data_IF_013517101020
#
_entry.id   IF_013517101020
#
_cell.length_a   1.000
_cell.length_b   1.000
_cell.length_c   1.000
_cell.angle_alpha   90.00
_cell.angle_beta   90.00
_cell.angle_gamma   90.00
#
_symmetry.space_group_name_H-M   'P 1'
#
loop_
_entity.id
_entity.type
_entity.pdbx_description
1 polymer ?
#
# COMPACT_ATOMS: atom_id res chain seq x y z
N UNK A 1 3.40 -1.63 -20.35
CA UNK A 1 3.82 -0.68 -18.89
C UNK A 1 2.06 -0.43 -17.92
N UNK A 2 2.56 -0.75 -16.93
CA UNK A 2 1.49 -0.96 -16.07
C UNK A 2 0.58 0.29 -15.59
N UNK A 3 -0.97 0.19 -16.01
CA UNK A 3 -1.35 1.44 -15.42
C UNK A 3 -2.67 1.06 -15.21
N UNK A 4 -3.13 1.47 -14.29
CA UNK A 4 -4.49 1.54 -13.40
C UNK A 4 -5.82 2.46 -14.37
N UNK A 5 -6.52 2.18 -14.81
CA UNK A 5 -7.53 2.42 -16.13
C UNK A 5 -8.91 2.54 -15.16
N UNK A 6 -9.68 1.89 -14.12
CA UNK A 6 -10.45 2.05 -13.05
C UNK A 6 -10.93 1.95 -11.84
N UNK A 7 -11.21 2.43 -10.79
CA UNK A 7 -11.11 2.13 -9.55
C UNK A 7 -12.57 2.11 -9.02
N UNK A 8 -13.72 1.07 -8.83
CA UNK A 8 -15.10 1.14 -8.24
C UNK A 8 -15.17 2.54 -7.08
N UNK A 9 -15.95 3.03 -7.19
CA UNK A 9 -16.05 4.17 -6.52
C UNK A 9 -16.84 3.63 -5.27
N UNK A 10 -17.64 2.49 -4.59
CA UNK A 10 -17.45 1.79 -3.20
C UNK A 10 -16.71 0.83 -3.15
N UNK A 11 -16.07 0.98 -2.30
CA UNK A 11 -15.90 -0.61 -1.43
C UNK A 11 -16.73 -1.79 -1.17
N UNK A 12 -15.86 -2.60 -1.62
CA UNK A 12 -16.81 -4.21 -1.88
C UNK A 12 -16.82 -5.42 -0.03
N UNK A 13 -15.62 -4.72 0.40
CA UNK A 13 -15.90 -5.16 2.13
C UNK A 13 -15.42 -4.16 2.97
N UNK A 14 -15.23 -4.20 3.95
CA UNK A 14 -14.88 -3.40 5.14
C UNK A 14 -14.87 -4.07 6.82
N UNK A 15 -13.39 -3.86 6.93
CA UNK A 15 -12.65 -4.34 8.33
C UNK A 15 -12.97 -3.88 9.65
N UNK A 16 -13.66 -3.81 10.88
CA UNK A 16 -13.56 -2.80 11.88
C UNK A 16 -12.30 -3.23 12.64
N UNK A 17 -11.82 -1.66 12.86
CA UNK A 17 -10.77 -2.05 13.76
C UNK A 17 -10.38 -1.00 14.71
N UNK A 18 -9.67 -0.74 15.59
CA UNK A 18 -9.07 0.47 16.25
C UNK A 18 -8.17 1.06 16.28
N UNK A 19 -8.03 2.18 16.24
CA UNK A 19 -7.17 3.25 16.40
C UNK A 19 -6.67 4.62 17.10
N UNK A 20 -5.74 5.00 17.33
CA UNK A 20 -5.42 6.28 17.83
C UNK A 20 -6.13 7.29 17.58
N UNK A 21 -7.07 7.83 18.77
CA UNK A 21 -8.07 9.71 18.31
C UNK A 21 -7.19 10.23 18.77
N UNK A 22 -8.25 11.52 18.42
CA UNK A 22 -7.68 12.95 19.23
C UNK A 22 -7.56 12.80 20.80
N UNK A 23 -6.77 13.55 21.58
CA UNK A 23 -7.06 13.39 23.35
C UNK A 23 -6.95 12.00 23.72
N UNK A 24 -6.42 10.88 23.11
CA UNK A 24 -5.99 9.50 24.14
C UNK A 24 -7.32 8.55 23.85
N UNK A 25 -8.41 9.10 23.57
CA UNK A 25 -9.50 8.11 23.04
C UNK A 25 -9.33 7.39 21.94
N UNK A 26 -9.70 6.14 22.08
CA UNK A 26 -9.54 4.95 20.96
C UNK A 26 -10.56 5.08 19.83
N UNK A 27 -10.43 5.34 18.82
CA UNK A 27 -11.42 5.14 17.62
C UNK A 27 -12.13 4.21 17.16
N UNK A 28 -12.81 4.08 17.28
CA UNK A 28 -13.44 2.80 15.91
C UNK A 28 -13.93 2.81 14.94
N UNK A 29 -13.13 2.04 13.79
CA UNK A 29 -13.66 3.17 12.60
C UNK A 29 -13.42 1.38 11.30
N UNK A 30 -13.34 1.30 10.04
CA UNK A 30 -13.89 0.53 9.21
C UNK A 30 -12.73 0.66 8.06
N UNK A 31 -12.27 -0.36 7.63
CA UNK A 31 -11.10 -0.19 6.72
C UNK A 31 -11.53 -0.34 5.17
N UNK A 32 -11.60 0.42 4.56
CA UNK A 32 -12.34 0.03 3.24
C UNK A 32 -11.19 -0.65 1.80
N UNK A 33 -12.03 -2.03 1.26
CA UNK A 33 -11.51 -2.83 0.03
C UNK A 33 -12.14 -2.33 -0.62
N UNK A 34 -11.21 -1.92 -2.15
CA UNK A 34 -11.70 -1.39 -3.04
C UNK A 34 -11.20 -2.07 -4.40
N UNK A 35 -12.02 -2.15 -5.64
CA UNK A 35 -11.39 -2.97 -6.51
C UNK A 35 -10.38 -1.96 -7.59
N UNK A 36 -9.23 -2.23 -8.32
CA UNK A 36 -8.83 -1.43 -9.23
C UNK A 36 -8.77 -2.62 -10.34
N UNK A 37 -8.63 -2.17 -11.55
CA UNK A 37 -8.76 -2.42 -12.87
C UNK A 37 -7.44 -1.97 -13.36
N UNK A 38 -6.33 -2.74 -13.93
CA UNK A 38 -4.95 -2.30 -14.67
C UNK A 38 -5.19 -3.18 -15.88
N UNK A 39 -3.99 -2.29 -16.84
CA UNK A 39 -3.27 -3.02 -17.97
C UNK A 39 -1.98 -3.21 -17.70
N UNK A 40 -1.49 -3.78 -18.37
CA UNK A 40 0.40 -4.46 -18.59
C UNK A 40 0.69 -4.74 -17.33
N UNK A 41 -0.55 -6.04 -16.58
CA UNK A 41 -0.50 -6.65 -15.80
C UNK A 41 0.68 -7.56 -16.25
N UNK A 42 1.75 -8.91 -15.63
CA UNK A 42 1.47 -10.07 -16.49
C UNK A 42 0.73 -11.27 -16.65
N UNK A 43 0.84 -11.53 -17.71
CA UNK A 43 -0.43 -12.44 -18.54
C UNK A 43 -0.95 -13.57 -17.22
N UNK A 44 -0.20 -14.31 -16.36
CA UNK A 44 -0.86 -15.19 -15.46
C UNK A 44 -1.16 -14.44 -13.83
N UNK A 45 -0.88 -13.01 -13.76
CA UNK A 45 -1.07 -12.73 -12.48
C UNK A 45 -3.04 -11.92 -12.93
N UNK A 46 -3.41 -12.90 -11.46
CA UNK A 46 -5.11 -12.34 -11.57
C UNK A 46 -5.33 -11.13 -10.24
N UNK A 47 -4.88 -10.92 -9.51
CA UNK A 47 -4.75 -10.30 -8.62
C UNK A 47 -3.70 -9.74 -7.70
N UNK A 48 -3.71 -8.60 -7.70
CA UNK A 48 -2.25 -8.03 -6.72
C UNK A 48 -3.09 -6.78 -5.40
N UNK A 49 -2.46 -6.71 -4.61
CA UNK A 49 -2.94 -6.27 -2.97
C UNK A 49 -1.83 -4.85 -3.20
N UNK A 50 -2.30 -3.61 -2.62
CA UNK A 50 -1.81 -2.73 -2.39
C UNK A 50 -2.38 -2.01 -1.13
N UNK A 51 -1.94 -1.63 -0.37
CA UNK A 51 -1.73 -0.94 0.95
C UNK A 51 -0.90 0.13 2.10
N UNK A 52 -1.62 1.19 2.65
CA UNK A 52 -1.00 1.74 3.34
C UNK A 52 -1.45 2.28 4.91
N UNK A 53 -0.60 2.36 5.41
CA UNK A 53 -1.89 2.97 6.88
C UNK A 53 -2.70 2.35 7.13
N UNK A 54 -2.82 0.71 7.46
CA UNK A 54 -3.43 0.57 8.14
C UNK A 54 -2.82 0.44 9.59
N UNK A 55 -2.85 2.02 10.18
CA UNK A 55 -2.25 2.44 11.79
C UNK A 55 -3.83 1.75 12.81
N UNK A 56 -3.07 0.83 13.28
CA UNK A 56 -4.31 -0.12 14.37
C UNK A 56 -4.45 -0.56 14.69
N UNK A 57 -5.55 -1.62 15.18
CA UNK A 57 -5.44 -2.99 16.33
C UNK A 57 -6.48 -3.43 15.72
N UNK A 58 -6.48 -4.90 15.67
CA UNK A 58 -7.75 -5.62 15.28
C UNK A 58 -9.21 -5.27 16.25
N UNK A 59 -10.53 -5.14 16.11
CA UNK A 59 -11.38 -4.80 16.75
C UNK A 59 -11.68 -5.48 18.31
N UNK A 60 -11.13 -7.07 17.94
CA UNK A 60 -11.31 -8.12 18.83
C UNK A 60 -10.13 -8.10 19.85
N UNK A 61 -10.34 -9.25 21.03
CA UNK A 61 -9.61 -9.61 22.14
C UNK A 61 -8.66 -9.57 21.99
N UNK A 62 -7.79 -10.38 20.97
CA UNK A 62 -6.27 -10.01 20.46
C UNK A 62 -4.87 -9.31 20.67
N UNK A 63 -5.72 -8.02 19.73
CA UNK A 63 -5.15 -7.29 20.04
C UNK A 63 -3.51 -7.08 18.79
N UNK A 64 -3.67 -7.20 18.06
CA UNK A 64 -3.08 -8.11 16.90
C UNK A 64 -2.62 -6.56 15.90
N UNK A 65 -2.02 -5.92 15.49
CA UNK A 65 -1.61 -5.39 14.68
C UNK A 65 -2.78 -5.17 13.38
N UNK A 66 -3.01 -4.66 13.08
CA UNK A 66 -4.84 -4.20 11.84
C UNK A 66 -4.04 -5.26 10.59
N UNK A 67 -2.23 -5.17 10.58
CA UNK A 67 -1.90 -5.92 9.10
C UNK A 67 -2.53 -7.30 9.15
N UNK A 68 -2.47 -7.94 10.36
CA UNK A 68 -2.74 -9.02 10.38
C UNK A 68 -4.46 -9.54 9.73
N UNK A 69 -5.53 -8.56 10.41
CA UNK A 69 -6.64 -9.48 10.13
C UNK A 69 -7.33 -8.87 8.91
N UNK A 70 -5.75 -7.56 8.52
CA UNK A 70 -6.25 -7.53 6.67
C UNK A 70 -6.03 -8.96 6.14
N UNK A 71 -4.94 -9.65 6.26
CA UNK A 71 -4.27 -10.55 5.40
C UNK A 71 -5.22 -11.99 5.29
N UNK A 72 -5.77 -12.31 6.98
CA UNK A 72 -6.95 -12.83 7.34
C UNK A 72 -7.85 -12.47 6.24
N UNK A 73 -8.74 -11.53 6.25
CA UNK A 73 -9.74 -11.04 5.38
C UNK A 73 -9.64 -11.48 3.55
N UNK A 74 -7.83 -10.96 3.51
CA UNK A 74 -7.54 -11.25 2.10
C UNK A 74 -8.34 -12.91 1.50
N UNK A 75 -7.44 -13.57 2.60
CA UNK A 75 -7.74 -14.66 2.06
C UNK A 75 -8.83 -15.42 2.54
N UNK A 76 -9.97 -15.41 3.31
CA UNK A 76 -11.50 -15.06 3.76
C UNK A 76 -11.94 -14.98 2.24
N UNK A 77 -11.65 -13.77 1.97
CA UNK A 77 -12.60 -13.15 0.44
C UNK A 77 -12.20 -13.89 -0.67
N UNK A 78 -10.60 -14.42 -0.78
CA UNK A 78 -9.91 -15.40 -1.92
C UNK A 78 -11.28 -16.48 -1.92
N UNK A 79 -11.12 -17.54 -0.45
CA UNK A 79 -11.55 -18.98 -0.41
C UNK A 79 -13.26 -18.73 -0.43
N UNK A 80 -14.18 -17.60 -0.38
CA UNK A 80 -15.26 -17.66 -1.09
C UNK A 80 -15.26 -17.07 -2.46
N UNK A 81 -14.72 -16.71 -3.15
CA UNK A 81 -14.33 -16.43 -4.46
C UNK A 81 -15.11 -15.10 -4.61
N UNK A 82 -14.80 -13.88 -3.78
CA UNK A 82 -15.09 -12.65 -3.97
C UNK A 82 -13.92 -11.91 -4.53
N UNK A 83 -12.60 -12.43 -4.28
CA UNK A 83 -11.46 -12.02 -5.01
C UNK A 83 -11.11 -13.40 -5.21
N UNK A 84 -9.70 -12.99 -6.78
CA UNK A 84 -8.72 -13.98 -6.66
C UNK A 84 -7.93 -14.00 -5.39
N UNK A 85 -6.87 -15.08 -5.68
CA UNK A 85 -5.97 -15.59 -4.51
C UNK A 85 -4.92 -14.18 -4.99
N UNK A 86 -4.28 -13.58 -3.99
CA UNK A 86 -3.36 -12.36 -4.22
C UNK A 86 -2.33 -12.90 -5.06
N UNK A 87 -1.96 -12.75 -5.76
CA UNK A 87 -0.46 -13.21 -6.66
C UNK A 87 0.84 -12.80 -5.86
N UNK A 88 0.59 -11.44 -5.78
CA UNK A 88 1.84 -10.26 -4.76
C UNK A 88 1.14 -9.64 -4.00
N UNK A 89 1.38 -8.92 -2.71
CA UNK A 89 0.91 -7.90 -2.13
C UNK A 89 1.98 -6.70 -1.74
N UNK A 90 1.58 -5.59 -1.61
CA UNK A 90 2.93 -4.33 -1.67
C UNK A 90 2.04 -3.73 -0.85
N UNK A 91 3.07 -3.18 0.05
CA UNK A 91 3.08 -2.51 1.53
C UNK A 91 3.61 -1.26 1.78
N UNK A 92 3.07 -0.09 1.51
CA UNK A 92 3.60 0.81 1.94
C UNK A 92 4.04 2.16 3.45
N UNK A 93 3.75 0.85 3.97
CA UNK A 93 4.00 1.30 5.30
C UNK A 93 2.93 1.91 6.29
N UNK A 94 3.52 2.19 7.65
CA UNK A 94 2.59 2.76 8.73
C UNK A 94 1.74 1.73 8.92
N UNK A 95 2.53 0.87 9.57
CA UNK A 95 2.05 -0.68 10.10
C UNK A 95 1.51 -0.57 11.47
N UNK A 96 2.15 0.22 12.14
CA UNK A 96 2.28 0.42 13.66
C UNK A 96 0.99 1.49 14.33
N UNK A 97 0.45 1.05 15.56
CA UNK A 97 -0.33 1.66 16.70
C UNK A 97 -0.43 0.57 17.50
N UNK A 98 -0.23 1.51 18.70
CA UNK A 98 -0.12 1.54 20.17
C UNK A 98 -1.20 0.47 20.31
N UNK A 99 -0.66 -0.80 21.15
CA UNK A 99 -1.58 -1.58 21.73
C UNK A 99 -3.11 -1.07 22.43
N UNK A 100 -2.74 0.24 23.64
CA UNK A 100 -3.95 0.21 23.87
C UNK A 100 -5.12 1.59 23.43
N UNK A 101 -3.86 1.90 21.88
CA UNK A 101 -4.69 3.07 20.98
C UNK A 101 -4.42 4.31 21.44
N UNK A 102 -3.78 4.47 22.83
CA UNK A 102 -3.90 5.82 23.50
C UNK A 102 -3.27 7.32 22.90
N UNK A 103 -2.17 6.70 21.73
CA UNK A 103 -1.95 7.97 21.38
C UNK A 103 -1.09 8.19 19.69
N UNK A 104 -2.06 9.10 18.84
CA UNK A 104 -1.51 9.19 17.28
C UNK A 104 -0.02 9.27 17.41
N UNK A 105 0.91 8.09 16.30
CA UNK A 105 2.30 8.70 16.13
C UNK A 105 2.98 7.62 16.63
N UNK A 106 2.28 6.23 16.88
CA UNK A 106 3.47 4.80 17.96
C UNK A 106 4.40 4.69 16.90
N UNK A 107 5.35 4.49 17.51
CA UNK A 107 6.30 3.71 16.45
C UNK A 107 6.63 2.55 17.16
N UNK A 108 6.87 1.38 16.83
CA UNK A 108 6.94 -0.12 16.92
C UNK A 108 7.18 -1.12 16.12
N UNK A 109 6.88 -2.35 16.38
CA UNK A 109 7.58 -3.79 14.94
C UNK A 109 6.46 -4.13 14.34
N UNK A 110 6.81 -4.47 13.19
CA UNK A 110 5.59 -4.58 12.37
C UNK A 110 5.98 -5.79 11.89
N UNK A 111 6.70 -6.81 12.62
CA UNK A 111 7.34 -8.43 11.66
C UNK A 111 6.17 -9.38 11.80
N UNK A 112 5.19 -9.17 12.46
CA UNK A 112 4.09 -9.89 12.58
C UNK A 112 2.77 -9.81 11.20
N UNK A 113 2.90 -8.45 10.93
CA UNK A 113 2.52 -7.75 9.50
C UNK A 113 3.23 -8.42 8.12
N UNK A 114 4.00 -8.09 7.76
CA UNK A 114 4.68 -9.22 6.92
C UNK A 114 4.82 -10.80 7.12
N UNK A 115 5.01 -11.37 8.42
CA UNK A 115 4.47 -12.50 8.12
C UNK A 115 3.33 -13.09 8.02
N UNK A 116 1.97 -12.22 8.45
CA UNK A 116 0.56 -12.79 8.26
C UNK A 116 0.60 -12.29 6.66
N UNK A 117 1.28 -11.40 5.80
CA UNK A 117 0.90 -11.30 4.64
C UNK A 117 1.83 -12.25 3.64
N UNK A 118 2.77 -13.04 4.02
CA UNK A 118 3.80 -13.79 3.44
C UNK A 118 3.04 -15.67 3.63
N UNK A 119 1.83 -15.59 4.40
CA UNK A 119 0.86 -16.69 4.11
C UNK A 119 -0.74 -16.75 3.20
N UNK A 120 -0.67 -15.48 3.01
CA UNK A 120 -1.55 -15.36 1.68
C UNK A 120 -0.88 -14.91 0.29
N UNK A 121 0.00 -15.07 0.19
CA UNK A 121 0.54 -14.87 -1.09
C UNK A 121 1.93 -15.56 -1.52
N UNK A 122 2.32 -15.46 -2.69
CA UNK A 122 3.67 -16.08 -3.44
C UNK A 122 4.58 -14.68 -3.26
N UNK A 123 4.33 -13.34 -3.36
CA UNK A 123 5.22 -12.53 -2.91
C UNK A 123 4.85 -11.51 -2.22
N UNK A 124 5.73 -11.03 -0.93
CA UNK A 124 5.43 -9.91 -0.36
C UNK A 124 6.45 -8.57 -0.51
N UNK A 125 6.36 -7.46 -1.71
CA UNK A 125 7.35 -6.91 -1.35
C UNK A 125 6.50 -5.16 -0.67
N UNK A 126 7.37 -4.86 0.34
CA UNK A 126 7.35 -3.67 1.04
C UNK A 126 8.12 -2.71 1.18
N UNK A 127 8.04 -1.14 1.59
CA UNK A 127 8.69 -0.11 2.58
C UNK A 127 8.10 0.37 3.81
N UNK A 128 9.10 0.52 4.88
CA UNK A 128 8.85 1.23 5.61
C UNK A 128 8.28 2.68 6.06
N UNK A 129 7.22 2.74 6.71
CA UNK A 129 6.89 3.96 7.04
C UNK A 129 7.50 5.07 7.89
N UNK A 130 7.39 5.75 8.43
CA UNK A 130 8.56 6.56 9.49
C UNK A 130 7.62 5.80 10.49
N UNK A 131 6.74 5.27 10.97
CA UNK A 131 6.28 4.91 12.13
C UNK A 131 6.64 3.00 12.52
N UNK A 132 7.16 2.58 11.30
CA UNK A 132 7.78 1.16 11.42
C UNK A 132 8.86 1.37 12.01
N UNK A 133 9.08 0.00 12.72
CA UNK A 133 10.38 -0.68 13.06
C UNK A 133 10.47 -2.20 12.63
N UNK A 134 11.93 -3.14 12.16
CA UNK A 134 11.89 -4.59 12.31
C UNK A 134 12.43 -4.85 13.55
N UNK A 135 12.10 -6.10 14.41
CA UNK A 135 12.88 -6.40 15.28
C UNK A 135 13.89 -7.69 14.66
N UNK A 136 13.36 -8.09 14.10
CA UNK A 136 13.68 -9.38 13.37
C UNK A 136 13.76 -9.77 11.56
N UNK A 137 14.16 -8.55 10.82
CA UNK A 137 13.85 -8.30 9.41
C UNK A 137 14.35 -10.09 8.75
N UNK A 138 15.78 -10.55 9.45
CA UNK A 138 16.36 -11.82 9.16
C UNK A 138 15.38 -13.21 9.26
N UNK A 139 14.40 -12.67 10.00
CA UNK A 139 13.04 -13.87 10.25
C UNK A 139 11.79 -14.12 9.61
N UNK A 140 12.36 -12.68 8.55
CA UNK A 140 11.20 -12.84 7.38
C UNK A 140 10.97 -14.22 6.55
N UNK A 141 9.59 -14.49 6.74
CA UNK A 141 10.03 -15.60 5.24
C UNK A 141 10.48 -15.32 4.02
N UNK A 142 11.15 -16.49 3.26
CA UNK A 142 11.66 -16.07 1.90
C UNK A 142 11.09 -15.35 0.61
N UNK A 143 9.93 -15.34 0.63
CA UNK A 143 8.83 -14.83 -0.06
C UNK A 143 8.53 -12.79 0.22
N UNK A 144 9.25 -12.63 0.97
CA UNK A 144 8.96 -11.16 1.54
C UNK A 144 10.44 -10.51 1.45
N UNK A 145 10.14 -9.03 0.79
CA UNK A 145 11.82 -8.38 0.31
C UNK A 145 10.67 -6.81 1.49
N UNK A 146 11.80 -6.78 1.88
CA UNK A 146 11.64 -4.90 2.24
C UNK A 146 12.50 -4.21 1.52
N UNK A 147 11.99 -3.03 0.37
CA UNK A 147 12.66 -2.67 0.07
C UNK A 147 13.03 -0.54 0.39
N UNK A 148 14.69 -0.80 -0.02
CA UNK A 148 14.98 0.97 0.66
C UNK A 148 16.11 1.30 -0.41
N UNK A 149 15.56 1.68 -1.22
CA UNK A 149 16.58 2.50 -2.13
C UNK A 149 16.54 1.13 -3.60
N UNK A 150 15.94 -0.02 -3.35
CA UNK A 150 16.37 -0.80 -4.66
C UNK A 150 15.09 -1.23 -5.41
N UNK A 151 15.33 -2.25 -6.29
CA UNK A 151 14.01 -2.87 -6.95
C UNK A 151 14.97 -4.60 -7.34
N UNK A 152 13.62 -4.57 -7.33
CA UNK A 152 12.85 -6.51 -6.98
C UNK A 152 11.73 -6.59 -7.77
N UNK A 153 12.75 -7.79 -8.87
CA UNK A 153 11.52 -8.36 -9.76
C UNK A 153 10.82 -9.56 -9.02
N UNK A 154 9.28 -9.65 -9.19
CA UNK A 154 8.58 -10.27 -8.66
C UNK A 154 7.73 -11.20 -9.72
N UNK A 155 7.10 -11.62 -9.76
CA UNK A 155 5.73 -12.51 -10.76
C UNK A 155 7.01 -12.73 -12.07
N UNK A 156 7.97 -13.10 -12.14
CA UNK A 156 8.47 -13.48 -13.27
C UNK A 156 9.32 -11.99 -14.07
N UNK A 157 8.46 -11.32 -14.26
CA UNK A 157 8.59 -9.95 -15.15
C UNK A 157 8.58 -8.70 -14.41
N UNK A 158 7.94 -8.39 -13.23
CA UNK A 158 7.52 -7.43 -12.98
C UNK A 158 8.56 -6.72 -11.68
N UNK A 159 9.38 -5.53 -12.40
CA UNK A 159 10.14 -4.74 -11.31
C UNK A 159 9.52 -3.56 -10.84
N UNK A 160 9.49 -4.06 -9.41
CA UNK A 160 9.15 -3.24 -8.11
C UNK A 160 10.57 -2.42 -7.65
N UNK A 161 10.35 -1.48 -7.46
CA UNK A 161 11.44 -0.47 -6.96
C UNK A 161 10.51 0.48 -5.41
N UNK A 162 11.32 0.58 -4.56
CA UNK A 162 10.89 1.11 -3.47
C UNK A 162 11.78 1.99 -2.95
N UNK A 163 11.37 2.65 -1.80
CA UNK A 163 11.87 3.94 -0.80
C UNK A 163 11.60 3.73 0.77
N UNK A 164 11.73 3.92 1.53
CA UNK A 164 11.59 3.40 2.99
C UNK A 164 11.64 4.99 3.49
N UNK A 165 10.66 5.13 4.54
CA UNK A 165 10.85 6.88 5.60
C UNK A 165 9.83 7.74 4.69
N UNK A 166 10.14 9.03 5.11
CA UNK A 166 10.04 10.36 4.36
C UNK A 166 10.92 11.23 4.83
N UNK A 167 10.97 12.21 4.10
CA UNK A 167 11.49 13.72 4.23
C UNK A 167 11.30 14.35 5.72
N UNK A 168 11.70 14.51 6.60
CA UNK A 168 11.81 15.35 8.11
C UNK A 168 12.51 15.34 8.74
N UNK A 169 12.85 15.35 9.71
CA UNK A 169 14.13 15.37 10.97
C UNK A 169 15.16 14.15 10.66
N UNK A 170 16.41 13.77 10.39
CA UNK A 170 16.82 12.53 10.47
C UNK A 170 17.55 12.15 11.62
N UNK A 171 17.21 12.77 12.58
CA UNK A 171 17.49 12.32 14.18
C UNK A 171 16.07 11.39 14.86
N UNK A 172 15.12 11.21 13.81
CA UNK A 172 13.56 10.54 14.50
C UNK A 172 13.48 9.07 13.20
N UNK A 173 13.01 7.89 13.94
CA UNK A 173 12.78 6.81 13.20
C UNK A 173 12.41 6.55 11.76
N UNK A 174 12.71 6.50 10.59
CA UNK A 174 12.76 6.04 9.33
C UNK A 174 12.38 7.37 8.65
N UNK A 175 13.51 8.25 8.97
CA UNK A 175 12.94 9.93 8.21
C UNK A 175 14.30 10.44 7.52
N UNK A 176 14.35 11.23 6.81
CA UNK A 176 16.09 11.45 5.68
C UNK A 176 16.06 13.12 5.48
N UNK A 177 17.17 13.14 5.23
CA UNK A 177 16.99 14.70 4.63
C UNK A 177 16.21 14.27 3.07
N UNK A 178 15.75 15.37 3.04
CA UNK A 178 15.42 15.78 1.35
C UNK A 178 16.51 15.36 0.32
N UNK A 179 17.84 16.13 0.28
CA UNK A 179 18.79 15.41 -0.75
C UNK A 179 18.94 13.74 -0.37
N UNK A 180 18.81 13.49 0.87
CA UNK A 180 19.09 12.11 0.49
C UNK A 180 17.91 11.26 0.23
N UNK A 181 16.64 11.20 0.83
CA UNK A 181 15.07 10.80 -0.08
C UNK A 181 15.76 10.73 -1.22
N UNK A 182 15.71 11.59 -2.26
CA UNK A 182 15.39 11.93 -3.63
C UNK A 182 16.73 11.26 -4.07
N UNK A 183 17.98 11.87 -3.85
CA UNK A 183 18.77 10.36 -4.53
C UNK A 183 18.40 9.08 -3.79
N UNK A 184 17.83 8.72 -3.32
CA UNK A 184 17.75 7.21 -3.27
C UNK A 184 16.40 7.09 -4.03
N UNK A 185 15.55 7.99 -4.19
CA UNK A 185 14.20 8.11 -5.38
C UNK A 185 14.70 7.64 -6.86
N UNK A 186 15.24 9.01 -7.05
CA UNK A 186 16.00 8.60 -8.26
C UNK A 186 16.93 7.95 -8.54
N UNK A 187 18.02 7.14 -7.98
CA UNK A 187 18.77 6.18 -8.27
C UNK A 187 17.62 4.72 -8.21
N UNK A 188 16.47 4.77 -8.11
CA UNK A 188 15.32 3.53 -7.80
C UNK A 188 14.25 3.80 -9.30
N UNK A 189 14.10 4.90 -9.60
CA UNK A 189 13.39 5.36 -11.08
C UNK A 189 14.55 5.17 -12.36
N UNK A 190 16.02 5.49 -11.50
CA UNK A 190 16.43 5.74 -12.78
C UNK A 190 16.68 3.80 -13.50
N UNK A 191 16.21 2.81 -12.83
CA UNK A 191 15.77 1.64 -13.35
C UNK A 191 14.76 1.13 -13.58
N UNK A 192 13.87 2.11 -14.25
CA UNK A 192 12.77 2.43 -14.84
C UNK A 192 11.26 1.08 -14.01
N UNK A 193 11.67 0.47 -12.87
CA UNK A 193 10.60 0.22 -12.13
C UNK A 193 9.11 0.37 -12.75
N UNK A 194 8.68 -1.14 -12.99
CA UNK A 194 7.13 -0.88 -13.65
C UNK A 194 5.92 -0.36 -12.08
N UNK A 195 6.23 -0.44 -10.82
CA UNK A 195 5.24 -0.01 -9.51
C UNK A 195 6.62 0.82 -8.46
N UNK A 196 6.62 1.94 -8.53
CA UNK A 196 7.46 2.09 -7.13
C UNK A 196 6.47 2.27 -5.94
N UNK A 197 6.91 2.17 -4.77
CA UNK A 197 6.56 2.15 -3.41
C UNK A 197 7.22 2.92 -2.68
N UNK A 198 6.09 3.92 -2.44
CA UNK A 198 6.56 4.75 -1.36
C UNK A 198 5.84 4.79 -0.33
N UNK A 199 6.29 5.29 1.11
CA UNK A 199 5.26 6.05 1.82
C UNK A 199 5.01 7.44 1.85
N UNK A 200 5.96 7.93 1.92
CA UNK A 200 5.56 9.46 1.75
C UNK A 200 5.52 9.73 -0.01
N UNK A 201 4.63 9.97 -0.40
CA UNK A 201 3.94 10.40 -2.18
C UNK A 201 4.44 11.74 -2.54
N UNK A 202 3.51 11.80 -3.60
CA UNK A 202 3.91 13.33 -4.33
C UNK A 202 3.15 14.52 -3.90
N UNK A 203 3.10 15.91 -4.18
CA UNK A 203 2.19 16.30 -4.01
C UNK A 203 1.14 16.24 -5.27
N UNK A 204 -0.27 16.91 -4.84
CA UNK A 204 -1.19 16.80 -6.08
C UNK A 204 -1.14 18.12 -6.64
N UNK A 205 -0.42 18.43 -8.12
CA UNK A 205 -0.85 20.16 -8.81
C UNK A 205 -1.67 20.32 -8.74
N UNK A 206 -2.94 19.71 -9.40
CA UNK A 206 -4.12 20.01 -9.40
C UNK A 206 -4.96 20.44 -8.55
N UNK A 207 -4.75 19.99 -7.07
CA UNK A 207 -5.21 19.79 -5.67
C UNK A 207 -4.58 19.93 -4.71
N UNK A 208 -4.44 21.51 -4.60
CA UNK A 208 -3.74 21.89 -2.82
C UNK A 208 -3.63 21.38 -1.77
N UNK A 209 -5.09 20.96 -1.71
CA UNK A 209 -5.38 20.17 -0.12
C UNK A 209 -5.20 18.69 -0.21
N UNK A 210 -4.70 18.22 -1.40
CA UNK A 210 -4.28 16.79 -1.26
C UNK A 210 -2.68 17.19 -0.96
N UNK A 211 -2.39 17.03 0.47
CA UNK A 211 -0.68 17.10 0.91
C UNK A 211 0.11 15.72 0.24
N UNK A 212 1.27 16.10 -0.02
CA UNK A 212 2.31 15.17 -0.53
C UNK A 212 3.37 16.21 -0.21
N UNK A 213 4.93 15.47 -1.02
CA UNK A 213 5.91 16.26 -1.27
C UNK A 213 5.80 17.08 -2.71
N UNK A 214 6.68 17.94 -2.61
CA UNK A 214 6.83 18.50 -3.81
C UNK A 214 7.85 18.36 -4.32
N UNK A 215 9.04 18.04 -3.53
CA UNK A 215 10.21 17.17 -4.48
C UNK A 215 9.55 16.04 -4.80
N UNK A 216 9.14 14.85 -4.20
CA UNK A 216 8.95 14.15 -4.59
C UNK A 216 7.60 13.66 -6.27
N UNK A 217 7.38 14.98 -6.14
CA UNK A 217 6.28 15.27 -7.18
C UNK A 217 6.93 15.36 -8.62
N UNK A 218 7.87 16.68 -8.41
CA UNK A 218 9.06 16.59 -9.46
C UNK A 218 9.94 16.01 -10.15
N UNK A 219 10.44 14.91 -9.02
CA UNK A 219 11.14 13.60 -9.65
C UNK A 219 10.57 12.99 -10.37
N UNK A 220 9.29 12.43 -10.11
CA UNK A 220 8.29 11.62 -10.81
C UNK A 220 7.40 12.20 -12.07
N UNK A 221 7.60 13.51 -12.08
CA UNK A 221 7.06 14.27 -13.24
C UNK A 221 8.36 14.15 -14.57
N UNK A 222 9.67 14.22 -13.94
CA UNK A 222 10.38 14.53 -14.79
C UNK A 222 11.14 12.65 -15.38
N UNK A 223 9.68 12.14 -15.89
CA UNK A 223 9.98 11.13 -16.72
C UNK A 223 10.25 9.51 -16.28
N UNK A 224 9.31 9.43 -15.08
CA UNK A 224 8.98 8.27 -14.34
C UNK A 224 7.69 7.85 -15.01
N UNK A 225 7.85 6.83 -15.75
CA UNK A 225 6.51 6.17 -16.65
C UNK A 225 5.34 5.14 -15.27
N UNK A 226 6.17 4.38 -14.23
CA UNK A 226 5.07 3.62 -13.78
C UNK A 226 4.02 4.13 -12.79
N UNK A 227 3.69 2.97 -12.12
CA UNK A 227 2.63 3.27 -11.37
C UNK A 227 3.32 3.74 -9.71
N UNK A 228 2.93 4.82 -8.78
CA UNK A 228 3.79 4.72 -7.96
C UNK A 228 2.42 4.94 -7.03
N UNK A 229 3.07 3.77 -5.80
CA UNK A 229 2.07 3.55 -4.89
C UNK A 229 2.66 4.05 -3.77
N UNK A 230 1.71 4.58 -2.66
CA UNK A 230 2.06 5.80 -1.92
C UNK A 230 0.56 5.48 -0.57
N UNK A 231 1.88 5.77 0.90
CA UNK A 231 0.56 6.24 1.84
C UNK A 231 1.04 7.81 2.41
N UNK A 232 1.32 7.90 3.87
CA UNK A 232 1.08 8.98 4.81
C UNK A 232 0.35 10.21 4.96
N UNK A 233 0.01 10.39 3.57
CA UNK A 233 -1.14 11.30 3.70
C UNK A 233 -2.16 11.23 2.77
N UNK A 234 -3.37 11.05 3.62
CA UNK A 234 -4.53 10.60 3.12
C UNK A 234 -4.99 11.69 2.03
N UNK A 235 -5.30 11.05 1.04
CA UNK A 235 -6.27 11.84 -0.22
C UNK A 235 -7.51 11.46 0.08
N UNK A 236 -8.77 12.23 -0.48
CA UNK A 236 -10.09 11.75 -0.50
C UNK A 236 -10.19 11.74 -1.52
N UNK A 237 -11.48 11.45 -2.31
CA UNK A 237 -11.72 10.86 -3.48
C UNK A 237 -11.68 12.17 -5.08
N UNK A 238 -11.03 11.35 -6.22
CA UNK A 238 -10.14 11.00 -6.39
C UNK A 238 -9.25 10.52 -5.79
N UNK A 239 -8.43 9.13 -5.35
CA UNK A 239 -6.51 8.98 -5.12
C UNK A 239 -5.91 8.62 -6.19
N UNK A 240 -6.24 8.36 -7.01
CA UNK A 240 -4.85 8.00 -8.64
C UNK A 240 -5.09 9.65 -9.24
N UNK A 241 -4.03 9.66 -9.25
CA UNK A 241 -3.58 10.91 -10.12
C UNK A 241 -2.50 10.60 -11.64
N UNK A 242 -2.44 11.36 -12.55
CA UNK A 242 -1.95 11.32 -13.71
C UNK A 242 -0.60 11.78 -13.00
N UNK A 243 0.77 11.86 -13.53
CA UNK A 243 1.93 12.57 -13.59
C UNK A 243 2.77 11.91 -14.58
N UNK A 244 2.48 12.92 -15.49
CA UNK A 244 2.86 13.28 -17.46
C UNK A 244 2.49 11.62 -17.59
N UNK A 245 3.44 11.00 -18.21
CA UNK A 245 3.48 9.76 -18.58
C UNK A 245 2.92 8.72 -17.60
N UNK A 246 3.20 8.49 -16.20
CA UNK A 246 3.31 8.02 -14.99
C UNK A 246 1.95 8.21 -14.12
N UNK A 247 1.73 7.35 -13.17
CA UNK A 247 0.49 7.27 -12.03
C UNK A 247 0.88 7.42 -11.01
N UNK A 248 0.27 8.03 -10.01
CA UNK A 248 0.38 8.17 -8.42
C UNK A 248 -1.12 7.88 -7.36
N UNK A 249 -1.10 6.60 -6.51
CA UNK A 249 -1.67 6.05 -6.52
C UNK A 249 -1.86 6.15 -5.12
N UNK A 250 -3.11 6.61 -4.06
CA UNK A 250 -2.80 6.81 -2.65
C UNK A 250 -3.78 6.12 -1.99
N UNK A 251 -2.56 4.79 -1.31
CA UNK A 251 -3.53 3.88 -0.73
C UNK A 251 -3.36 3.82 0.58
N UNK A 252 -3.03 5.00 1.28
CA UNK A 252 -3.39 5.57 2.80
C UNK A 252 -4.52 5.11 3.83
N UNK A 253 -4.76 4.34 4.66
CA UNK A 253 -6.08 3.86 5.14
C UNK A 253 -7.12 3.04 4.11
N UNK A 254 -6.67 2.32 3.05
CA UNK A 254 -7.17 1.33 2.48
C UNK A 254 -6.69 0.07 2.01
N UNK A 255 -7.49 -0.64 1.36
CA UNK A 255 -6.68 -2.14 0.70
C UNK A 255 -7.18 -2.45 -0.73
N UNK A 256 -6.55 -2.09 -1.73
CA UNK A 256 -7.06 -2.12 -3.13
C UNK A 256 -6.75 -3.33 -4.02
N UNK A 257 -7.28 -4.26 -4.34
CA UNK A 257 -7.00 -5.44 -4.57
C UNK A 257 -7.43 -4.75 -6.19
N UNK A 258 -6.09 -4.61 -7.34
CA UNK A 258 -5.93 -4.52 -8.40
C UNK A 258 -5.81 -6.11 -9.34
N UNK A 259 -7.09 -5.98 -10.52
CA UNK A 259 -7.53 -6.90 -10.89
C UNK A 259 -6.61 -6.44 -12.92
N UNK A 260 -6.53 -7.88 -13.52
CA UNK A 260 -6.23 -7.41 -14.80
C UNK A 260 -7.93 -7.16 -15.68
N UNK A 261 -7.56 -5.72 -15.80
CA UNK A 261 -8.47 -5.43 -17.01
C UNK A 261 -8.81 -6.18 -18.10
N UNK A 262 -10.08 -7.02 -18.11
CA UNK A 262 -10.73 -7.81 -18.96
C UNK A 262 -11.34 -6.84 -20.16
N UNK A 263 -11.06 -6.98 -21.47
CA UNK A 263 -11.49 -6.14 -22.93
C UNK A 263 -12.36 -6.91 -22.67
N UNK A 264 -14.11 -6.52 -22.34
CA UNK A 264 -15.09 -6.76 -22.76
C UNK A 264 -16.18 -7.55 -21.94
N UNK A 265 -16.08 -7.26 -21.01
CA UNK A 265 -17.97 -7.44 -19.64
C UNK A 265 -17.78 -6.34 -19.11
N UNK A 266 -18.99 -5.41 -19.95
CA UNK A 266 -19.61 -4.65 -19.40
C UNK A 266 -20.64 -5.90 -18.88
N UNK A 267 -20.56 -5.32 -17.52
CA UNK A 267 -22.04 -6.85 -16.87
C UNK A 267 -22.00 -7.93 -15.57
N UNK A 268 -21.64 -7.39 -14.67
CA UNK A 268 -21.57 -8.60 -13.80
C UNK A 268 -22.74 -7.50 -12.71
N UNK A 269 -23.79 -7.44 -13.17
CA UNK A 269 -24.96 -7.59 -11.96
C UNK A 269 -24.88 -8.49 -11.38
N UNK A 270 -24.49 -8.73 -10.54
CA UNK A 270 -25.12 -10.12 -9.43
C UNK A 270 -26.11 -10.16 -8.46
N UNK A 271 -27.12 -10.34 -9.48
CA UNK A 271 -28.29 -10.74 -8.90
C UNK A 271 -28.56 -12.53 -8.55
N UNK A 272 -27.66 -12.56 -7.48
CA UNK A 272 -28.04 -14.51 -7.48
C UNK A 272 -29.06 -14.05 -6.73
N UNK A 273 -30.28 -14.67 -7.01
CA UNK A 273 -31.30 -15.17 -6.35
C UNK A 273 -31.27 -16.41 -6.20
N UNK A 274 -31.42 -16.93 -4.74
CA UNK A 274 -31.00 -17.89 -4.24
C UNK A 274 -32.35 -18.56 -4.36
N UNK A 275 -32.80 -20.07 -4.63
CA UNK A 275 -33.85 -21.17 -4.41
C UNK A 275 -34.16 -21.34 -2.79
#
# INVERSE_FOLDING_TARGET
MLRITRIDLNPFFTLPHRTSGSAGVPLHNRLPFYRAYATGLPSHVKSLVLTSDPQGREAGSQNRLLGVPVAEALSALSREGVIPAPDAVFLCGDLYDYPDCHKRGGTGTVDEVFQAFSEVTPEVVGVLGNHDQMDHPEALPDNTTLLDGGVVRVLGNLNVGGVSGIVDNPNRNQRRTEDDFLAALESVTDQAPEILLLHQGPTDPERAARRGDPGVALSLETGFQGLTVFGHTRWDWPWLISLDEGQALNVDGRVVVVLPEVDGVFGFSAKVKIP
#
